data_IF_900720013487
#
_entry.id   IF_900720013487
#
_cell.length_a   1.000
_cell.length_b   1.000
_cell.length_c   1.000
_cell.angle_alpha   90.00
_cell.angle_beta   90.00
_cell.angle_gamma   90.00
#
_symmetry.space_group_name_H-M   'P 1'
#
loop_
_entity.id
_entity.type
_entity.pdbx_description
1 polymer ?
#
# COMPACT_ATOMS: atom_id res chain seq x y z
N UNK A 1 -0.07 -22.32 -29.62
CA UNK A 1 0.91 -22.32 -28.55
C UNK A 1 -0.38 -22.61 -27.43
N UNK A 2 -0.16 -23.68 -26.36
CA UNK A 2 -1.19 -23.77 -25.34
C UNK A 2 -1.17 -22.61 -24.66
N UNK A 3 -2.39 -22.13 -24.40
CA UNK A 3 -2.89 -20.80 -23.53
C UNK A 3 -2.22 -21.46 -22.16
N UNK A 4 -1.39 -20.78 -21.70
CA UNK A 4 -1.20 -21.17 -20.31
C UNK A 4 -1.72 -19.84 -19.31
N UNK A 5 -2.30 -20.79 -18.52
CA UNK A 5 -3.41 -20.01 -17.40
C UNK A 5 -2.42 -18.94 -16.23
N UNK A 6 -2.58 -17.86 -16.45
CA UNK A 6 -1.68 -16.70 -15.32
C UNK A 6 -1.44 -17.46 -14.51
N UNK A 7 -2.30 -17.60 -13.60
CA UNK A 7 -2.08 -18.57 -12.47
C UNK A 7 -1.40 -19.68 -12.40
N UNK A 8 -1.19 -20.33 -13.56
CA UNK A 8 0.17 -21.61 -13.80
C UNK A 8 1.21 -21.22 -13.65
N UNK A 9 1.76 -19.84 -14.77
CA UNK A 9 2.73 -19.36 -14.46
C UNK A 9 3.12 -18.95 -13.40
N UNK A 10 2.01 -18.04 -12.83
CA UNK A 10 2.54 -17.67 -11.16
C UNK A 10 2.86 -18.74 -10.30
N UNK A 11 2.20 -20.18 -9.94
CA UNK A 11 2.90 -20.85 -9.28
C UNK A 11 3.90 -21.55 -9.61
N UNK A 12 4.08 -21.86 -10.76
CA UNK A 12 5.25 -22.81 -11.38
C UNK A 12 6.48 -21.40 -11.06
N UNK A 13 6.39 -20.40 -11.08
CA UNK A 13 7.24 -18.89 -10.72
C UNK A 13 7.74 -18.59 -9.21
N UNK A 14 6.58 -18.96 -8.85
CA UNK A 14 6.78 -18.30 -7.25
C UNK A 14 6.12 -16.60 -7.49
N UNK A 15 5.12 -16.13 -8.32
CA UNK A 15 5.53 -15.17 -8.37
C UNK A 15 4.07 -14.64 -7.77
N UNK A 16 3.99 -13.60 -7.48
CA UNK A 16 3.26 -12.49 -6.53
C UNK A 16 2.08 -11.78 -7.24
N UNK A 17 0.71 -12.45 -6.86
CA UNK A 17 0.21 -11.88 -7.87
C UNK A 17 0.05 -10.16 -8.07
N UNK A 18 -0.32 -9.84 -9.41
CA UNK A 18 0.13 -9.02 -9.93
C UNK A 18 -0.87 -7.46 -8.55
N UNK A 19 -2.24 -8.15 -8.29
CA UNK A 19 -2.71 -6.63 -7.50
C UNK A 19 -1.51 -6.83 -6.06
N UNK A 20 -1.17 -6.96 -5.63
CA UNK A 20 -0.07 -7.62 -4.35
C UNK A 20 0.80 -6.47 -4.67
N UNK A 21 1.68 -6.64 -5.70
CA UNK A 21 2.89 -5.96 -5.78
C UNK A 21 2.02 -4.68 -6.47
N UNK A 22 1.21 -4.17 -7.04
CA UNK A 22 0.47 -2.96 -7.22
C UNK A 22 0.47 -2.58 -5.70
N UNK A 23 -0.44 -3.18 -5.15
CA UNK A 23 -0.98 -2.46 -3.33
C UNK A 23 0.80 -2.27 -2.57
N UNK A 24 1.55 -3.16 -2.76
CA UNK A 24 3.02 -2.55 -2.05
C UNK A 24 3.66 -1.48 -2.71
N UNK A 25 3.68 -1.37 -4.41
CA UNK A 25 4.30 -0.19 -4.57
C UNK A 25 3.30 1.00 -4.23
N UNK A 26 2.22 1.24 -4.48
CA UNK A 26 1.01 2.48 -4.42
C UNK A 26 1.79 2.56 -2.70
N UNK A 27 1.20 1.74 -1.59
CA UNK A 27 2.14 1.75 -0.48
C UNK A 27 3.03 2.60 0.02
N UNK A 28 4.16 1.69 -0.68
CA UNK A 28 5.83 2.27 -1.02
C UNK A 28 6.10 3.70 -1.20
N UNK A 29 5.24 4.32 -2.14
CA UNK A 29 5.38 5.55 -2.67
C UNK A 29 4.70 6.41 -2.00
N UNK A 30 3.56 6.20 -1.88
CA UNK A 30 2.83 7.18 -0.80
C UNK A 30 3.63 7.86 0.45
N UNK A 31 4.05 6.40 1.37
CA UNK A 31 5.18 6.52 1.95
C UNK A 31 5.95 7.41 2.09
N UNK A 32 7.15 6.86 0.48
CA UNK A 32 8.39 7.38 0.06
C UNK A 32 7.77 9.27 0.32
N UNK A 33 6.61 9.63 -0.22
CA UNK A 33 6.11 10.85 0.04
C UNK A 33 6.31 11.74 1.20
N UNK A 34 5.43 10.60 1.82
CA UNK A 34 5.45 11.72 3.48
C UNK A 34 6.65 11.83 4.12
N UNK A 35 7.72 10.84 3.78
CA UNK A 35 8.59 11.27 4.88
C UNK A 35 10.28 11.47 3.76
N UNK A 36 9.62 12.28 2.80
CA UNK A 36 10.33 13.39 2.01
C UNK A 36 11.47 12.46 1.02
N UNK A 37 11.50 11.67 0.95
CA UNK A 37 11.96 10.86 0.28
C UNK A 37 11.84 10.75 -1.70
N UNK A 38 10.46 11.22 -1.93
CA UNK A 38 10.26 11.79 -2.84
C UNK A 38 9.63 13.48 -2.39
N UNK A 39 10.91 14.39 -3.25
CA UNK A 39 10.52 15.65 -3.54
C UNK A 39 9.65 16.38 -4.45
N UNK A 40 8.28 15.77 -4.22
CA UNK A 40 7.30 16.69 -5.53
C UNK A 40 6.05 17.38 -4.33
N UNK A 41 6.37 18.67 -4.25
CA UNK A 41 5.31 19.71 -3.48
C UNK A 41 4.03 19.44 -3.91
N UNK A 42 3.61 19.29 -5.22
CA UNK A 42 2.26 19.57 -5.74
C UNK A 42 1.51 17.90 -5.44
N UNK A 43 2.44 17.06 -5.54
CA UNK A 43 2.26 15.61 -4.66
C UNK A 43 1.87 15.41 -3.49
N UNK A 44 2.45 16.45 -2.90
CA UNK A 44 2.48 16.69 -1.16
C UNK A 44 1.47 17.26 -0.65
N UNK A 45 1.29 18.10 -1.73
CA UNK A 45 -0.48 19.20 -1.33
C UNK A 45 -1.16 18.57 -1.76
N UNK A 46 -1.51 17.20 -2.75
CA UNK A 46 -2.56 16.49 -3.42
C UNK A 46 -2.99 15.70 -1.72
N UNK A 47 -2.29 15.24 -0.58
CA UNK A 47 -2.25 14.34 0.36
C UNK A 47 -3.10 15.24 1.39
N UNK A 48 -4.43 14.61 1.77
CA UNK A 48 -5.54 15.29 2.69
C UNK A 48 -5.25 14.54 3.98
N UNK A 49 -4.66 14.90 5.18
CA UNK A 49 -4.67 14.31 6.25
C UNK A 49 -6.14 14.33 7.11
N UNK A 50 -6.38 13.61 7.80
CA UNK A 50 -7.23 13.79 8.54
C UNK A 50 -7.11 13.57 9.94
N UNK A 51 -7.60 15.01 10.69
CA UNK A 51 -7.86 16.08 11.71
C UNK A 51 -8.38 14.54 12.46
N UNK A 52 -7.99 14.34 13.52
CA UNK A 52 -8.24 13.22 15.15
C UNK A 52 -8.43 14.39 16.18
N UNK A 53 -9.81 14.56 15.81
CA UNK A 53 -10.74 15.34 16.94
C UNK A 53 -11.58 13.76 17.48
N UNK A 54 -10.78 14.16 18.61
CA UNK A 54 -11.29 13.18 19.74
C UNK A 54 -11.37 11.63 20.05
N UNK A 55 -11.65 11.05 18.81
CA UNK A 55 -11.79 9.43 18.95
C UNK A 55 -10.83 8.67 18.54
N UNK A 56 -10.58 7.56 19.14
CA UNK A 56 -8.96 6.73 18.98
C UNK A 56 -9.36 5.46 18.32
N UNK A 57 -10.21 5.03 17.97
CA UNK A 57 -10.36 3.91 17.76
C UNK A 57 -11.03 3.43 16.47
N UNK A 58 -10.98 4.55 15.43
CA UNK A 58 -11.15 4.54 14.14
C UNK A 58 -10.37 5.17 13.61
N UNK A 59 -9.60 5.28 12.34
CA UNK A 59 -8.57 6.42 12.67
C UNK A 59 -8.00 6.17 11.00
N UNK A 60 -8.76 6.90 9.74
CA UNK A 60 -7.87 7.11 8.59
C UNK A 60 -7.49 8.32 8.52
N UNK A 61 -6.35 7.87 8.50
CA UNK A 61 -5.22 8.65 8.30
C UNK A 61 -5.54 9.87 6.96
N UNK A 62 -5.47 9.48 6.16
CA UNK A 62 -6.32 9.62 5.30
C UNK A 62 -7.41 10.44 4.87
N UNK A 63 -7.94 11.68 4.34
CA UNK A 63 -9.48 12.08 3.70
C UNK A 63 -8.86 11.70 2.16
N UNK A 64 -9.91 10.45 2.42
CA UNK A 64 -10.46 10.11 0.57
C UNK A 64 -11.03 11.41 -0.13
N UNK A 65 -10.25 11.44 -1.71
CA UNK A 65 -11.13 12.69 -2.27
C UNK A 65 -12.39 11.70 -2.87
N UNK A 66 -13.46 12.40 -2.55
CA UNK A 66 -14.50 11.31 -3.04
C UNK A 66 -15.47 12.23 -4.40
N UNK A 67 -14.87 12.55 -5.74
CA UNK A 67 -15.43 13.16 -6.77
C UNK A 67 -15.89 12.15 -7.39
N UNK A 68 -16.67 12.14 -7.97
CA UNK A 68 -17.93 11.30 -8.37
C UNK A 68 -17.10 10.53 -10.01
N UNK A 69 -16.01 11.22 -10.13
CA UNK A 69 -15.02 10.89 -11.56
C UNK A 69 -14.39 9.45 -11.55
N UNK A 70 -14.77 8.50 -11.92
CA UNK A 70 -13.64 7.38 -12.42
C UNK A 70 -12.50 7.29 -12.04
N UNK A 71 -11.67 8.55 -12.68
CA UNK A 71 -10.13 8.96 -13.05
C UNK A 71 -10.01 9.17 -11.29
N UNK A 72 -10.95 9.72 -10.89
CA UNK A 72 -10.23 10.26 -9.37
C UNK A 72 -10.23 9.28 -8.34
N UNK A 73 -11.31 7.77 -8.29
CA UNK A 73 -11.86 7.36 -8.05
C UNK A 73 -10.58 6.10 -7.98
N UNK A 74 -10.52 6.04 -9.21
CA UNK A 74 -9.10 4.97 -9.07
C UNK A 74 -7.90 5.07 -9.42
N UNK A 75 -7.46 6.91 -9.47
CA UNK A 75 -6.20 7.02 -9.12
C UNK A 75 -5.10 6.37 -8.39
N UNK A 76 -3.85 6.31 -8.34
CA UNK A 76 -2.76 5.65 -7.99
C UNK A 76 -2.70 6.54 -6.49
N UNK A 77 -3.46 7.42 -5.67
CA UNK A 77 -2.69 8.51 -5.06
C UNK A 77 -4.39 8.02 -4.04
N UNK A 78 -5.67 7.99 -4.51
CA UNK A 78 -6.79 7.90 -3.53
C UNK A 78 -6.71 6.27 -3.27
N UNK A 79 -6.28 5.31 -3.90
CA UNK A 79 -6.22 4.20 -3.77
C UNK A 79 -5.10 3.90 -2.75
N UNK A 80 -3.73 4.74 -2.60
CA UNK A 80 -2.82 4.48 -1.97
C UNK A 80 -3.18 5.15 -0.47
N UNK A 81 -4.10 6.20 -0.13
CA UNK A 81 -4.59 6.58 1.10
C UNK A 81 -5.69 5.58 1.19
N UNK A 82 -6.86 5.14 0.51
CA UNK A 82 -7.31 4.25 0.83
C UNK A 82 -6.47 2.52 1.71
N UNK A 83 -5.55 2.60 0.93
CA UNK A 83 -5.08 1.15 1.69
C UNK A 83 -3.87 1.42 2.67
N UNK A 84 -3.62 2.69 2.77
CA UNK A 84 -2.82 2.88 4.20
C UNK A 84 -4.02 3.43 4.98
N UNK A 85 -5.43 3.38 4.92
CA UNK A 85 -6.37 3.64 5.95
C UNK A 85 -6.64 2.43 6.43
N UNK A 86 -6.86 1.31 4.95
CA UNK A 86 -7.20 0.25 5.51
C UNK A 86 -6.27 -0.56 6.62
N UNK A 87 -4.98 -0.62 6.19
CA UNK A 87 -3.81 -0.85 7.34
C UNK A 87 -3.98 -0.04 8.53
N UNK A 88 -4.23 0.69 8.93
CA UNK A 88 -4.04 1.41 10.25
C UNK A 88 -5.28 1.61 10.97
N UNK A 89 -6.16 0.79 10.39
CA UNK A 89 -7.43 0.08 11.44
C UNK A 89 -7.07 -1.31 11.68
N UNK A 90 -8.39 -1.99 12.21
CA UNK A 90 -8.83 -3.04 12.51
C UNK A 90 -8.61 -3.69 11.29
N UNK A 91 -7.98 -4.92 10.93
CA UNK A 91 -7.59 -5.87 11.68
C UNK A 91 -5.92 -5.65 11.56
N UNK A 92 -5.58 -5.27 10.97
CA UNK A 92 -4.14 -4.61 10.61
C UNK A 92 -3.82 -3.87 11.43
N UNK A 93 -4.12 -2.88 11.94
CA UNK A 93 -3.83 -1.37 12.95
C UNK A 93 -2.31 -1.60 13.22
N UNK A 94 -1.71 -1.42 11.27
CA UNK A 94 -0.12 -0.98 11.24
C UNK A 94 -0.49 1.07 11.89
N UNK A 95 0.62 1.13 12.68
CA UNK A 95 1.04 2.46 12.61
C UNK A 95 2.31 2.74 12.18
N UNK A 96 1.85 3.43 10.81
CA UNK A 96 2.79 3.41 9.52
C UNK A 96 3.29 4.97 9.62
N UNK A 97 2.88 6.09 10.72
CA UNK A 97 3.81 7.32 11.08
C UNK A 97 4.78 6.96 11.85
N UNK A 98 5.28 5.76 12.49
CA UNK A 98 6.91 5.78 13.25
C UNK A 98 7.41 4.57 12.58
N UNK A 99 7.01 3.85 11.42
CA UNK A 99 7.73 3.19 10.78
C UNK A 99 8.66 3.35 9.84
N UNK A 100 10.22 2.45 9.83
CA UNK A 100 11.16 2.57 8.86
C UNK A 100 10.38 2.02 7.48
N UNK A 101 11.07 2.57 6.22
CA UNK A 101 11.45 2.45 4.78
C UNK A 101 10.91 0.68 4.71
N UNK A 102 11.98 -0.08 5.23
CA UNK A 102 12.69 -1.66 5.28
C UNK A 102 11.70 -2.23 6.30
N UNK A 103 10.91 -1.38 7.32
CA UNK A 103 10.51 -2.52 8.10
C UNK A 103 8.85 -2.97 7.44
N UNK A 104 8.55 -1.77 7.20
CA UNK A 104 7.28 -1.17 6.59
C UNK A 104 7.17 -2.22 5.20
N UNK A 105 8.22 -2.40 4.09
CA UNK A 105 8.17 -2.91 3.16
C UNK A 105 8.34 -5.23 3.76
N UNK A 106 9.04 -4.78 4.65
CA UNK A 106 9.36 -6.05 4.74
C UNK A 106 7.50 -6.91 5.51
N UNK A 107 6.85 -5.53 6.24
CA UNK A 107 5.86 -6.16 7.06
C UNK A 107 4.55 -6.13 6.13
N UNK A 108 4.25 -5.93 4.80
CA UNK A 108 3.44 -5.50 3.46
C UNK A 108 4.06 -6.79 2.55
N UNK A 109 5.06 -7.33 2.63
CA UNK A 109 5.80 -8.52 1.93
C UNK A 109 4.93 -9.63 2.68
N UNK A 110 5.17 -9.62 4.05
CA UNK A 110 4.74 -10.60 4.69
C UNK A 110 2.74 -10.94 5.04
N UNK A 111 2.33 -9.81 4.80
CA UNK A 111 1.04 -9.38 4.11
C UNK A 111 0.76 -9.81 3.07
N UNK A 112 1.06 -9.62 2.00
CA UNK A 112 0.43 -9.69 0.74
C UNK A 112 1.32 -10.86 -0.01
N UNK A 113 1.90 -11.46 0.55
CA UNK A 113 2.69 -12.23 -0.52
C UNK A 113 3.07 -13.37 0.90
N UNK A 114 2.65 -13.71 1.98
CA UNK A 114 3.69 -14.58 3.05
C UNK A 114 4.62 -14.23 3.34
N UNK A 115 5.44 -15.47 4.26
CA UNK A 115 6.40 -15.18 5.09
C UNK A 115 7.37 -15.42 3.38
N UNK A 116 8.57 -14.55 3.41
CA UNK A 116 9.59 -15.28 2.45
C UNK A 116 10.06 -16.69 2.79
N UNK A 117 9.51 -17.65 2.02
CA UNK A 117 10.43 -18.96 2.04
C UNK A 117 11.52 -18.64 1.92
N UNK A 118 12.66 -19.65 2.50
CA UNK A 118 13.52 -19.46 2.89
C UNK A 118 14.57 -19.81 2.03
N UNK A 119 15.71 -18.44 2.27
CA UNK A 119 16.18 -18.04 0.88
C UNK A 119 16.97 -19.61 0.57
N UNK A 120 16.54 -20.14 -0.53
CA UNK A 120 17.62 -21.15 -0.97
C UNK A 120 18.67 -20.42 -1.29
N UNK A 121 19.89 -20.64 -0.48
CA UNK A 121 21.36 -20.46 -0.07
C UNK A 121 22.17 -21.55 -1.44
N UNK A 122 22.99 -20.80 -2.07
CA UNK A 122 23.08 -21.51 -3.38
C UNK A 122 24.38 -22.62 -2.95
#
# INVERSE_FOLDING_TARGET
MKDCAYEQIMAKYNITPLKNRRDIADILFLFKILIGKIQCFDLYQSIQFRENRKNLLNKDLFKLNTYSNNETKNSPMNRAMTLMNTLSNPPYNMDLECESLSSLKNKLHMLFCGAPGPESVP
#
